data_IF_694540626157
#
_entry.id   IF_694540626157
#
_cell.length_a   1.000
_cell.length_b   1.000
_cell.length_c   1.000
_cell.angle_alpha   90.00
_cell.angle_beta   90.00
_cell.angle_gamma   90.00
#
_symmetry.space_group_name_H-M   'P 1'
#
loop_
_entity.id
_entity.type
_entity.pdbx_description
1 polymer ?
#
# COMPACT_ATOMS: atom_id res chain seq x y z
N UNK A 1 9.92 -13.78 25.64
CA UNK A 1 10.60 -13.34 24.40
C UNK A 1 11.52 -12.40 24.59
N UNK A 2 13.00 -12.31 24.75
CA UNK A 2 13.35 -11.34 25.23
C UNK A 2 13.49 -10.01 24.33
N UNK A 3 13.33 -8.71 25.07
CA UNK A 3 12.96 -7.30 24.63
C UNK A 3 14.69 -7.17 23.54
N UNK A 4 15.41 -7.59 23.79
CA UNK A 4 16.29 -7.88 22.67
C UNK A 4 16.49 -8.04 21.52
N UNK A 5 15.41 -9.66 21.26
CA UNK A 5 15.04 -10.00 20.39
C UNK A 5 14.10 -8.63 18.99
N UNK A 6 13.32 -8.24 19.68
CA UNK A 6 12.50 -7.13 19.24
C UNK A 6 13.11 -5.97 19.16
N UNK A 7 13.71 -5.32 19.57
CA UNK A 7 14.96 -4.18 19.19
C UNK A 7 15.35 -4.50 18.23
N UNK A 8 16.03 -5.50 17.46
CA UNK A 8 16.51 -6.22 16.70
C UNK A 8 16.14 -6.17 15.42
N UNK A 9 14.69 -6.69 15.79
CA UNK A 9 13.92 -6.92 14.54
C UNK A 9 13.14 -5.02 13.94
N UNK A 10 12.77 -3.89 14.52
CA UNK A 10 12.43 -3.18 13.78
C UNK A 10 13.51 -2.63 12.40
N UNK A 11 14.56 -2.36 12.64
CA UNK A 11 15.04 -2.05 11.46
C UNK A 11 14.82 -2.93 10.01
N UNK A 12 15.00 -4.24 10.20
CA UNK A 12 14.65 -4.96 9.35
C UNK A 12 13.30 -4.35 8.25
N UNK A 13 12.27 -4.02 8.71
CA UNK A 13 11.06 -3.84 8.01
C UNK A 13 11.33 -2.37 7.24
N UNK A 14 11.81 -1.03 7.55
CA UNK A 14 12.18 -0.42 7.41
C UNK A 14 13.52 -0.30 6.34
N UNK A 15 13.97 -1.25 6.35
CA UNK A 15 15.17 -1.67 5.06
C UNK A 15 14.43 -2.28 4.29
N UNK A 16 13.95 -3.07 4.62
CA UNK A 16 12.82 -3.93 3.49
C UNK A 16 11.43 -2.54 2.51
N UNK A 17 10.85 -1.79 3.36
CA UNK A 17 10.04 -0.92 2.52
C UNK A 17 11.04 0.29 2.17
N UNK A 18 12.23 0.79 2.20
CA UNK A 18 13.30 1.62 1.81
C UNK A 18 13.97 0.78 0.00
N UNK A 19 14.43 -0.62 -0.19
CA UNK A 19 14.61 -1.43 -0.77
C UNK A 19 13.45 -1.77 -1.89
N UNK A 20 12.40 -1.79 -1.73
CA UNK A 20 11.44 -2.41 -2.63
C UNK A 20 10.60 -0.54 -3.06
N UNK A 21 10.99 0.45 -1.85
CA UNK A 21 10.80 1.59 -2.47
C UNK A 21 11.78 1.64 -3.77
N UNK A 22 12.73 1.95 -3.53
CA UNK A 22 14.03 1.92 -4.69
C UNK A 22 13.80 1.60 -5.71
N UNK A 23 13.52 0.47 -5.46
CA UNK A 23 13.16 -0.86 -6.72
C UNK A 23 12.04 -0.15 -7.58
N UNK A 24 10.88 0.24 -6.76
CA UNK A 24 9.97 0.45 -7.41
C UNK A 24 10.18 1.94 -8.27
N UNK A 25 11.05 2.68 -7.84
CA UNK A 25 11.58 3.87 -8.49
C UNK A 25 12.30 3.88 -9.46
N UNK A 26 13.35 2.50 -9.55
CA UNK A 26 13.90 2.56 -10.57
C UNK A 26 13.55 1.55 -11.56
N UNK A 27 12.49 0.93 -11.18
CA UNK A 27 11.93 0.03 -12.53
C UNK A 27 10.93 1.25 -13.09
N UNK A 28 10.31 2.05 -12.40
CA UNK A 28 9.32 3.43 -13.68
C UNK A 28 10.84 4.18 -14.56
N UNK A 29 12.08 3.93 -14.17
CA UNK A 29 12.50 4.34 -15.92
C UNK A 29 13.53 3.28 -16.39
N UNK A 30 13.11 2.16 -16.33
CA UNK A 30 13.45 1.19 -17.42
C UNK A 30 12.47 1.09 -18.41
N UNK A 31 12.95 0.33 -19.16
CA UNK A 31 12.14 -0.26 -20.62
C UNK A 31 10.47 -1.13 -19.89
N UNK A 32 9.55 -0.84 -20.06
CA UNK A 32 8.27 -1.42 -19.56
C UNK A 32 7.98 -2.05 -20.53
N UNK A 33 7.91 -1.82 -21.93
CA UNK A 33 7.24 -2.65 -22.87
C UNK A 33 8.52 -2.31 -24.18
N UNK A 34 8.55 -3.38 -25.37
CA UNK A 34 8.75 -3.35 -26.56
C UNK A 34 8.62 -3.80 -27.27
N UNK A 35 8.43 -2.99 -28.59
CA UNK A 35 8.15 -3.36 -30.16
C UNK A 35 8.87 -3.61 -31.20
N UNK A 36 8.49 -4.87 -31.72
CA UNK A 36 9.57 -4.89 -32.89
C UNK A 36 9.14 -5.45 -34.35
N UNK A 37 9.35 -4.73 -35.14
CA UNK A 37 8.60 -4.62 -36.18
C UNK A 37 9.11 -4.47 -37.70
N UNK A 38 9.26 -4.65 -38.84
CA UNK A 38 9.52 -4.03 -40.08
C UNK A 38 11.66 -3.66 -39.71
N UNK A 39 12.15 -4.97 -38.56
CA UNK A 39 13.34 -3.85 -38.73
C UNK A 39 13.39 -3.02 -37.69
N UNK A 40 13.04 -2.20 -37.31
CA UNK A 40 12.73 -1.56 -35.90
C UNK A 40 12.48 -2.04 -34.73
N UNK A 41 13.24 -1.53 -34.07
CA UNK A 41 12.49 -1.76 -32.22
C UNK A 41 12.34 -0.65 -31.61
N UNK A 42 10.79 -0.37 -30.84
CA UNK A 42 10.62 0.90 -29.98
C UNK A 42 10.41 0.40 -28.59
N UNK A 43 10.96 1.17 -28.09
CA UNK A 43 11.18 0.71 -26.66
C UNK A 43 10.39 2.22 -25.75
N UNK A 44 9.44 1.30 -24.84
CA UNK A 44 8.80 2.36 -24.12
C UNK A 44 8.90 2.32 -22.37
N UNK A 45 9.30 3.34 -21.79
CA UNK A 45 9.52 3.54 -20.14
C UNK A 45 8.43 3.40 -19.77
N UNK A 46 8.31 3.18 -18.60
CA UNK A 46 7.63 3.50 -17.28
C UNK A 46 6.89 5.01 -16.91
N UNK A 47 7.80 6.02 -17.04
CA UNK A 47 7.50 7.21 -17.24
C UNK A 47 6.80 7.80 -18.47
N UNK A 48 7.08 7.05 -19.20
CA UNK A 48 5.84 7.28 -20.84
C UNK A 48 4.57 6.88 -20.29
N UNK A 49 4.11 5.85 -19.39
CA UNK A 49 3.09 5.50 -19.61
C UNK A 49 2.32 6.18 -18.14
N UNK A 50 0.85 6.56 -17.88
CA UNK A 50 0.62 7.40 -17.09
C UNK A 50 0.34 6.59 -15.68
N UNK A 51 0.46 5.33 -15.44
CA UNK A 51 0.56 4.62 -14.83
C UNK A 51 2.06 4.56 -14.13
N UNK A 52 2.73 4.94 -14.97
CA UNK A 52 4.01 4.82 -14.30
C UNK A 52 4.42 6.47 -12.99
N UNK A 53 3.74 6.97 -13.39
CA UNK A 53 3.67 8.47 -12.55
C UNK A 53 3.26 7.80 -10.77
N UNK A 54 1.93 7.21 -10.86
CA UNK A 54 1.38 6.09 -9.86
C UNK A 54 2.35 5.48 -9.17
N UNK A 55 2.91 4.66 -10.02
CA UNK A 55 4.52 3.98 -9.69
C UNK A 55 5.28 4.24 -9.27
N UNK A 56 5.76 5.62 -9.64
CA UNK A 56 6.57 6.30 -8.76
C UNK A 56 6.35 6.81 -7.58
N UNK A 57 5.06 7.34 -7.75
CA UNK A 57 4.60 8.23 -6.31
C UNK A 57 4.66 7.15 -5.18
N UNK A 58 3.80 5.84 -5.83
CA UNK A 58 3.79 4.51 -4.23
C UNK A 58 5.62 4.39 -3.80
N UNK A 59 6.71 4.63 -5.06
CA UNK A 59 7.78 3.99 -4.66
C UNK A 59 8.13 5.22 -4.21
N UNK A 60 7.83 6.21 -4.09
CA UNK A 60 8.72 7.91 -2.93
C UNK A 60 7.99 7.09 -1.74
N UNK A 61 6.91 7.18 -1.86
CA UNK A 61 5.82 6.72 -0.33
C UNK A 61 6.80 5.47 0.57
N UNK A 62 6.91 4.63 -0.21
CA UNK A 62 7.73 3.31 0.38
C UNK A 62 9.05 3.95 0.78
N UNK A 63 9.97 4.56 -0.16
CA UNK A 63 11.00 4.82 0.41
C UNK A 63 10.94 5.73 1.39
N UNK A 64 9.99 6.83 1.71
CA UNK A 64 10.13 7.69 2.32
C UNK A 64 9.50 7.32 4.15
N UNK A 65 9.08 6.13 3.85
CA UNK A 65 8.41 5.06 5.07
C UNK A 65 9.34 4.51 5.55
N UNK A 66 10.65 3.74 4.42
CA UNK A 66 11.66 3.15 4.93
C UNK A 66 12.57 3.82 5.61
N UNK A 67 12.55 4.84 5.30
CA UNK A 67 13.35 6.01 6.02
C UNK A 67 13.14 6.72 7.54
N UNK A 68 12.24 6.71 7.43
CA UNK A 68 11.53 6.61 8.69
C UNK A 68 11.77 6.25 9.54
N UNK A 69 10.99 5.02 9.51
CA UNK A 69 11.26 3.98 10.00
C UNK A 69 12.63 3.36 10.28
N UNK A 70 13.90 3.01 9.45
CA UNK A 70 14.96 3.31 10.13
C UNK A 70 15.72 4.22 10.66
N UNK A 71 15.60 5.48 10.65
CA UNK A 71 16.46 6.58 11.24
C UNK A 71 15.92 7.62 12.37
N UNK A 72 14.56 7.07 12.61
CA UNK A 72 14.09 7.77 13.33
C UNK A 72 13.35 6.88 15.19
N UNK A 73 13.52 7.13 16.03
CA UNK A 73 12.98 6.58 17.47
C UNK A 73 11.60 6.94 17.07
N UNK A 74 10.94 5.73 16.30
CA UNK A 74 8.95 6.09 15.94
C UNK A 74 8.50 5.89 17.01
N UNK A 75 8.09 6.53 17.29
CA UNK A 75 6.33 6.16 18.73
C UNK A 75 6.33 4.98 18.11
N UNK A 76 5.56 4.34 19.22
CA UNK A 76 4.92 2.69 18.65
C UNK A 76 3.28 3.20 17.79
N UNK A 77 3.13 3.92 17.93
CA UNK A 77 1.27 4.35 17.24
C UNK A 77 1.38 5.08 15.70
N UNK A 78 2.81 5.87 15.51
CA UNK A 78 2.92 5.59 13.98
C UNK A 78 3.31 4.99 13.29
N UNK A 79 4.45 3.80 13.86
CA UNK A 79 5.14 2.90 13.24
C UNK A 79 3.36 1.65 12.54
N UNK A 80 2.15 1.50 12.91
CA UNK A 80 1.06 0.70 12.40
C UNK A 80 0.57 1.48 11.07
N UNK A 81 0.45 3.07 10.90
CA UNK A 81 0.57 3.75 10.42
C UNK A 81 1.08 4.01 9.06
N UNK A 82 2.72 3.87 9.39
CA UNK A 82 3.91 3.74 8.34
C UNK A 82 3.85 2.57 7.55
N UNK A 83 3.80 1.78 8.40
CA UNK A 83 3.74 0.50 8.07
C UNK A 83 2.15 -0.18 7.08
N UNK A 84 1.52 0.39 7.40
CA UNK A 84 0.29 0.34 6.81
C UNK A 84 0.31 1.33 5.37
N UNK A 85 0.97 2.04 5.10
CA UNK A 85 1.32 3.14 4.09
C UNK A 85 2.10 2.01 3.14
N UNK A 86 3.52 1.46 3.87
CA UNK A 86 4.27 0.75 2.73
C UNK A 86 3.63 -0.50 2.11
N UNK A 87 2.53 -1.18 3.06
CA UNK A 87 1.93 -1.95 2.19
C UNK A 87 1.08 -1.42 1.41
N UNK A 88 0.49 -0.48 1.73
CA UNK A 88 -0.40 0.36 0.52
C UNK A 88 0.23 0.75 -0.49
N UNK A 89 1.62 0.77 -0.33
CA UNK A 89 2.29 1.48 -1.86
C UNK A 89 2.95 0.03 -2.46
N UNK A 90 3.26 -1.08 -1.67
CA UNK A 90 3.71 -2.05 -2.50
C UNK A 90 2.23 -2.99 -3.39
N UNK A 91 1.19 -2.90 -2.15
CA UNK A 91 -0.18 -3.61 -3.54
C UNK A 91 -0.05 -2.76 -4.62
N UNK A 92 0.02 -1.21 -4.25
CA UNK A 92 -0.52 -0.87 -5.56
C UNK A 92 0.66 -0.74 -6.35
N UNK A 93 1.85 -0.87 -6.30
CA UNK A 93 3.19 -1.06 -7.29
C UNK A 93 3.42 -2.56 -8.00
N UNK A 94 3.09 -3.59 -7.37
CA UNK A 94 2.63 -4.77 -7.64
C UNK A 94 1.63 -4.98 -8.66
N UNK A 95 0.52 -4.32 -8.20
CA UNK A 95 -0.92 -4.31 -8.61
C UNK A 95 -1.09 -3.49 -10.30
N UNK A 96 -0.09 -2.57 -10.29
CA UNK A 96 0.11 -1.73 -11.50
C UNK A 96 1.28 -2.68 -12.26
N UNK A 97 2.03 -3.45 -12.03
CA UNK A 97 3.45 -4.04 -12.86
C UNK A 97 2.52 -5.58 -12.91
N UNK A 98 1.84 -6.55 -12.18
CA UNK A 98 0.52 -7.05 -12.91
C UNK A 98 0.03 -6.63 -14.46
N UNK A 99 -0.93 -5.74 -13.96
CA UNK A 99 -1.75 -5.06 -14.97
C UNK A 99 -0.79 -4.85 -16.46
N UNK A 100 -0.01 -3.98 -16.35
CA UNK A 100 0.71 -4.20 -17.34
C UNK A 100 1.49 -5.37 -17.60
N UNK A 101 1.70 -6.06 -16.95
CA UNK A 101 2.18 -7.22 -17.53
C UNK A 101 1.42 -8.12 -18.38
N UNK A 102 -0.07 -7.60 -18.35
CA UNK A 102 -1.02 -9.06 -18.98
C UNK A 102 -1.89 -7.69 -19.72
N UNK A 103 -1.85 -6.86 -19.52
CA UNK A 103 -2.40 -5.87 -20.15
C UNK A 103 -1.69 -4.63 -21.44
N UNK A 104 -0.53 -5.11 -21.48
CA UNK A 104 0.39 -4.70 -22.55
C UNK A 104 -0.02 -4.49 -24.00
N UNK A 105 -0.30 -5.93 -24.14
CA UNK A 105 0.05 -5.95 -25.71
C UNK A 105 -1.84 -5.47 -26.37
N UNK A 106 -2.25 -5.04 -25.72
CA UNK A 106 -3.82 -5.56 -25.88
C UNK A 106 -3.79 -3.59 -26.06
N UNK A 107 -3.05 -2.63 -24.81
CA UNK A 107 -3.20 -1.52 -24.64
C UNK A 107 -2.02 -0.83 -25.97
N UNK A 108 -1.56 -1.23 -26.29
CA UNK A 108 -0.57 -1.05 -27.46
C UNK A 108 -1.37 -1.05 -28.89
N UNK A 109 -2.10 -2.29 -28.98
CA UNK A 109 -2.61 -2.24 -30.03
C UNK A 109 -3.78 -1.74 -30.27
N UNK A 110 -4.62 -1.41 -29.38
CA UNK A 110 -5.74 -0.28 -29.48
C UNK A 110 -5.52 1.03 -29.42
N UNK A 111 -4.21 1.55 -28.77
CA UNK A 111 -3.73 3.10 -29.12
C UNK A 111 -2.95 2.62 -30.47
N UNK A 112 -2.17 1.92 -31.26
CA UNK A 112 -2.31 1.58 -32.55
C UNK A 112 -3.31 1.86 -33.53
N UNK A 113 -4.37 1.25 -33.48
CA UNK A 113 -5.28 1.21 -34.37
C UNK A 113 -6.29 2.86 -33.81
N UNK A 114 -5.97 3.08 -33.46
CA UNK A 114 -7.15 4.39 -33.21
C UNK A 114 -6.13 5.46 -34.07
N UNK A 115 -4.79 5.56 -33.53
CA UNK A 115 -3.43 6.30 -34.82
C UNK A 115 -3.78 6.08 -36.20
N UNK A 116 -3.95 4.90 -36.31
CA UNK A 116 -4.03 4.20 -37.60
C UNK A 116 -5.63 4.42 -38.35
N UNK A 117 -6.47 4.92 -37.36
CA UNK A 117 -8.09 4.33 -38.00
C UNK A 117 -8.31 5.80 -39.32
N UNK A 118 -7.69 6.68 -39.32
CA UNK A 118 -8.22 7.76 -40.53
C UNK A 118 -7.24 7.45 -41.61
N UNK A 119 -5.98 6.51 -41.87
CA UNK A 119 -5.39 5.43 -43.05
C UNK A 119 -6.34 4.36 -43.18
N UNK A 120 -7.21 3.76 -42.11
CA UNK A 120 -7.17 2.22 -42.57
C UNK A 120 -9.37 2.58 -42.76
N UNK A 121 -9.93 3.70 -42.69
CA UNK A 121 -11.28 3.72 -42.52
C UNK A 121 -12.20 3.33 -41.20
N UNK A 122 -11.54 2.90 -40.21
CA UNK A 122 -12.01 2.56 -39.14
C UNK A 122 -11.21 1.58 -37.95
N UNK A 123 -11.16 2.13 -36.50
CA UNK A 123 -10.54 1.57 -35.66
C UNK A 123 -10.24 0.17 -35.48
N UNK A 124 -11.29 -0.81 -35.72
CA UNK A 124 -11.58 -2.04 -35.89
C UNK A 124 -11.05 -2.92 -37.34
N UNK A 125 -10.63 -1.93 -38.27
CA UNK A 125 -10.05 -2.44 -39.61
C UNK A 125 -8.80 -2.58 -39.36
N UNK A 126 -7.93 -0.84 -38.28
CA UNK A 126 -6.79 -1.23 -38.03
C UNK A 126 -6.44 -2.24 -37.39
N UNK A 127 -7.27 -2.49 -36.06
CA UNK A 127 -6.81 -3.65 -35.48
C UNK A 127 -6.81 -4.55 -35.85
N UNK A 128 -7.63 -5.31 -36.77
CA UNK A 128 -8.08 -6.76 -37.35
C UNK A 128 -6.57 -6.42 -38.21
N UNK A 129 -6.05 -6.06 -38.74
CA UNK A 129 -4.61 -5.84 -39.78
C UNK A 129 -3.52 -6.34 -38.55
N UNK A 130 -3.57 -5.16 -37.28
CA UNK A 130 -2.59 -5.06 -36.78
C UNK A 130 -2.19 -6.67 -35.80
N UNK A 131 -3.70 -7.32 -35.60
CA UNK A 131 -2.96 -8.71 -34.85
C UNK A 131 -3.08 -9.62 -36.00
N UNK A 132 -3.74 -9.73 -37.11
CA UNK A 132 -2.87 -10.44 -38.07
C UNK A 132 -1.27 -10.11 -38.55
N UNK A 133 -1.01 -9.26 -37.98
CA UNK A 133 0.27 -8.76 -38.20
C UNK A 133 0.93 -9.63 -36.97
N UNK A 134 1.11 -9.53 -36.18
CA UNK A 134 1.19 -10.07 -34.73
C UNK A 134 1.12 -11.48 -35.29
N UNK A 135 0.13 -12.19 -35.22
CA UNK A 135 0.00 -13.38 -35.77
C UNK A 135 0.75 -13.94 -36.71
N UNK A 136 1.04 -13.40 -38.00
CA UNK A 136 1.90 -13.65 -38.82
C UNK A 136 3.42 -13.41 -38.54
N UNK A 137 3.82 -13.07 -37.20
CA UNK A 137 4.86 -12.90 -35.95
C UNK A 137 5.56 -11.49 -37.24
N UNK A 138 5.06 -10.45 -37.52
CA UNK A 138 5.65 -9.43 -38.46
C UNK A 138 6.34 -7.96 -37.39
N UNK A 139 5.00 -8.44 -36.25
CA UNK A 139 4.94 -7.87 -34.95
C UNK A 139 5.38 -8.55 -34.05
N UNK A 140 6.68 -8.19 -33.10
CA UNK A 140 6.54 -8.92 -31.88
C UNK A 140 6.23 -8.27 -30.65
N UNK A 141 6.31 -8.10 -29.15
CA UNK A 141 5.63 -7.78 -28.45
C UNK A 141 6.63 -8.48 -27.19
N UNK A 142 7.21 -7.46 -26.84
CA UNK A 142 7.80 -8.03 -24.51
C UNK A 142 7.47 -7.34 -23.79
N UNK A 143 7.82 -7.62 -22.87
CA UNK A 143 7.46 -6.84 -21.58
C UNK A 143 8.53 -6.69 -20.92
N UNK A 144 8.89 -5.78 -20.99
CA UNK A 144 10.47 -4.91 -20.39
C UNK A 144 10.88 -5.10 -19.15
N UNK A 145 12.19 -5.40 -18.78
CA UNK A 145 12.21 -5.46 -17.65
C UNK A 145 12.33 -4.98 -16.44
N UNK A 146 11.38 -3.46 -16.67
CA UNK A 146 11.37 -2.72 -15.49
C UNK A 146 10.13 -3.14 -15.07
N UNK A 147 8.97 -3.91 -15.70
CA UNK A 147 7.87 -4.66 -14.90
C UNK A 147 8.61 -5.41 -13.95
N UNK A 148 8.82 -6.38 -14.04
CA UNK A 148 9.79 -7.39 -13.33
C UNK A 148 10.48 -6.37 -12.17
N UNK A 149 10.91 -5.60 -11.96
CA UNK A 149 11.13 -5.01 -11.17
C UNK A 149 10.88 -4.66 -10.34
N UNK A 150 9.53 -3.41 -10.99
CA UNK A 150 8.05 -2.90 -10.21
C UNK A 150 7.75 -4.19 -9.34
N UNK A 151 7.38 -5.07 -9.90
CA UNK A 151 6.19 -6.35 -9.16
C UNK A 151 7.53 -6.97 -8.09
N UNK A 152 8.82 -6.74 -8.37
CA UNK A 152 9.95 -7.29 -7.36
C UNK A 152 9.81 -6.41 -6.04
N UNK A 153 9.70 -5.15 -6.96
CA UNK A 153 9.97 -3.95 -5.63
C UNK A 153 8.43 -3.62 -4.97
N UNK A 154 7.18 -3.95 -5.51
CA UNK A 154 6.16 -3.96 -4.76
C UNK A 154 6.20 -4.99 -3.69
N UNK A 155 6.91 -6.23 -4.15
CA UNK A 155 6.75 -7.25 -2.81
C UNK A 155 7.76 -7.09 -1.87
N UNK A 156 8.47 -6.74 -2.12
CA UNK A 156 10.12 -6.36 -1.23
C UNK A 156 9.33 -5.26 -0.10
N UNK A 157 8.49 -4.11 -0.46
CA UNK A 157 7.63 -2.91 -0.19
C UNK A 157 6.83 -3.88 1.16
N UNK A 158 5.94 -4.63 0.16
CA UNK A 158 4.72 -5.11 1.13
C UNK A 158 5.55 -6.14 2.04
N UNK A 159 6.17 -6.65 1.93
CA UNK A 159 6.95 -7.48 3.05
C UNK A 159 7.43 -6.88 4.28
N UNK A 160 8.11 -5.82 3.77
CA UNK A 160 8.37 -4.70 5.01
C UNK A 160 7.88 -4.19 5.72
N UNK A 161 6.26 -3.79 5.25
CA UNK A 161 5.05 -3.33 5.56
C UNK A 161 4.67 -4.29 7.19
N UNK A 162 4.61 -5.45 6.44
CA UNK A 162 3.96 -6.77 7.18
C UNK A 162 5.17 -6.61 8.15
N UNK A 163 6.32 -6.48 7.51
CA UNK A 163 7.66 -7.02 9.12
C UNK A 163 7.69 -6.01 9.50
N UNK A 164 6.94 -4.68 9.61
CA UNK A 164 6.91 -3.54 10.44
C UNK A 164 5.71 -3.61 11.51
N UNK A 165 4.67 -4.34 11.11
CA UNK A 165 3.30 -4.13 12.01
C UNK A 165 3.95 -5.29 12.80
N UNK A 166 4.90 -6.39 12.96
CA UNK A 166 4.25 -7.62 13.48
C UNK A 166 5.92 -7.39 14.45
N UNK A 167 6.60 -6.58 14.44
CA UNK A 167 7.81 -5.73 15.37
C UNK A 167 6.91 -4.60 16.34
N UNK A 168 6.07 -4.13 16.10
CA UNK A 168 5.09 -3.12 16.59
C UNK A 168 4.57 -3.30 17.87
N UNK A 169 4.08 -4.97 18.05
CA UNK A 169 3.23 -5.26 18.74
C UNK A 169 1.86 -5.02 18.67
N UNK A 170 1.54 -4.06 17.68
CA UNK A 170 0.51 -3.69 17.31
C UNK A 170 -0.60 -5.32 16.76
N UNK A 171 0.40 -6.18 16.11
CA UNK A 171 -0.68 -7.62 15.84
C UNK A 171 -1.21 -8.01 16.70
N UNK A 172 -0.73 -7.72 18.08
CA UNK A 172 -1.35 -9.05 19.13
C UNK A 172 -2.71 -8.30 19.86
N UNK A 173 -2.63 -6.91 19.62
CA UNK A 173 -3.95 -6.44 20.45
C UNK A 173 -5.23 -6.12 19.39
N UNK A 174 -4.90 -6.39 18.14
CA UNK A 174 -6.02 -6.69 17.40
C UNK A 174 -6.65 -8.32 17.41
N UNK A 175 -5.64 -8.82 17.80
CA UNK A 175 -6.08 -10.63 17.91
C UNK A 175 -7.26 -11.05 19.08
N UNK A 176 -6.17 -10.10 20.40
CA UNK A 176 -6.67 -10.48 21.45
C UNK A 176 -8.04 -9.52 22.01
N UNK A 177 -8.29 -9.00 21.15
CA UNK A 177 -9.83 -7.42 21.25
C UNK A 177 -10.71 -8.12 21.34
N UNK A 178 -10.27 -9.59 20.36
CA UNK A 178 -11.89 -9.74 19.38
C UNK A 178 -12.28 -10.82 20.70
N UNK A 179 -11.21 -11.39 21.54
CA UNK A 179 -11.95 -12.57 22.43
C UNK A 179 -12.18 -12.17 23.66
N UNK A 180 -12.12 -10.83 24.32
CA UNK A 180 -12.34 -10.27 25.58
C UNK A 180 -14.20 -10.56 25.61
N UNK A 181 -13.99 -11.81 26.39
CA UNK A 181 -15.45 -12.65 27.06
C UNK A 181 -15.92 -11.22 27.82
N UNK A 182 -17.34 -11.06 27.50
CA UNK A 182 -18.36 -10.39 28.62
C UNK A 182 -17.71 -11.20 29.36
N UNK A 183 -17.89 -10.01 30.83
CA UNK A 183 -17.94 -10.75 32.47
C UNK A 183 -18.74 -11.09 32.17
N UNK A 184 -18.50 -12.48 33.22
CA UNK A 184 -19.40 -13.32 33.74
C UNK A 184 -20.49 -12.11 34.43
N UNK A 185 -21.78 -12.28 34.26
CA UNK A 185 -23.40 -11.88 35.03
C UNK A 185 -22.41 -11.42 36.65
N UNK A 186 -22.53 -10.88 37.63
CA UNK A 186 -22.44 -10.57 39.04
C UNK A 186 -23.43 -12.14 39.59
N UNK A 187 -23.01 -12.79 40.33
CA UNK A 187 -23.76 -13.74 40.75
C UNK A 187 -25.03 -13.23 41.70
N UNK A 188 -26.25 -13.40 41.25
CA UNK A 188 -27.36 -13.70 41.96
C UNK A 188 -27.41 -14.00 43.30
N UNK A 189 -27.37 -13.30 43.81
CA UNK A 189 -28.41 -13.61 45.39
C UNK A 189 -27.07 -12.74 46.68
N UNK A 190 -27.66 -12.37 47.22
CA UNK A 190 -27.38 -11.75 48.73
C UNK A 190 -28.43 -10.78 49.13
N UNK A 191 -29.55 -11.16 48.86
CA UNK A 191 -30.32 -10.40 49.90
C UNK A 191 -29.95 -9.89 51.26
N UNK A 192 -29.04 -9.09 51.25
CA UNK A 192 -29.49 -8.84 52.77
C UNK A 192 -29.79 -7.08 53.67
N UNK A 193 -30.31 -6.78 53.93
CA UNK A 193 -30.07 -6.12 55.13
C UNK A 193 -29.88 -4.31 55.27
N UNK A 194 -31.96 -4.07 55.09
CA UNK A 194 -32.26 -2.67 55.95
C UNK A 194 -31.50 -2.77 57.00
N UNK A 195 -30.33 -0.80 56.27
CA UNK A 195 -29.71 -0.04 56.76
C UNK A 195 -30.79 1.49 56.69
N UNK A 196 -31.27 1.48 58.07
CA UNK A 196 -32.31 2.70 58.34
C UNK A 196 -31.56 3.98 57.67
N UNK A 197 -32.02 4.91 57.12
CA UNK A 197 -31.46 6.18 56.48
C UNK A 197 -30.68 7.33 57.81
N UNK A 198 -29.91 6.86 57.70
CA UNK A 198 -28.76 7.94 58.34
C UNK A 198 -29.00 9.78 58.34
N UNK A 199 -29.86 10.24 59.10
CA UNK A 199 -29.80 11.87 59.26
C UNK A 199 -28.67 12.45 58.72
N UNK A 200 -28.86 13.29 57.83
CA UNK A 200 -28.10 14.35 57.39
C UNK A 200 -28.01 15.46 58.34
N UNK A 201 -27.11 16.22 58.87
CA UNK A 201 -27.19 17.60 59.34
C UNK A 201 -26.26 18.11 58.62
N UNK A 202 -26.58 19.60 58.81
CA UNK A 202 -25.97 20.55 57.75
C UNK A 202 -26.62 20.91 56.72
N UNK A 203 -27.12 22.02 56.62
CA UNK A 203 -26.93 23.15 56.84
C UNK A 203 -26.37 24.32 55.92
N UNK A 204 -26.78 24.65 55.29
CA UNK A 204 -26.91 26.70 55.05
C UNK A 204 -25.10 26.57 54.47
N UNK A 205 -25.91 27.65 53.46
CA UNK A 205 -25.90 29.15 53.33
C UNK A 205 -24.73 29.47 52.74
N UNK A 206 -24.16 30.06 51.81
CA UNK A 206 -23.87 31.07 51.09
C UNK A 206 -23.82 31.11 49.25
N UNK A 207 -24.81 32.24 49.26
CA UNK A 207 -25.03 33.45 48.95
C UNK A 207 -23.47 34.40 48.70
N UNK A 208 -23.09 34.77 47.33
CA UNK A 208 -22.82 35.75 46.94
C UNK A 208 -22.45 35.79 45.20
N UNK A 209 -23.08 36.49 44.59
CA UNK A 209 -23.32 38.12 44.09
C UNK A 209 -22.04 38.56 43.70
N UNK A 210 -21.92 39.45 42.63
CA UNK A 210 -20.86 40.41 42.25
C UNK A 210 -20.10 39.62 41.01
N UNK A 211 -20.78 40.33 39.14
CA UNK A 211 -20.63 41.32 39.27
C UNK A 211 -19.99 41.46 37.89
N UNK A 212 -20.38 42.15 36.52
CA UNK A 212 -19.57 43.34 35.88
C UNK A 212 -18.46 43.15 35.97
N UNK A 213 -18.19 42.83 34.29
CA UNK A 213 -16.89 43.98 33.47
C UNK A 213 -17.04 43.72 32.47
#
# INVERSE_FOLDING_TARGET
MNDSEAKKRRPVGGLLALSGGLLLCVGTFLDWATVSGGGQRVTARGVDASLGYTTLAAGLVALGVGIVMTRWVTPPELVGTLAALAIFAGVVGCGIGVYEALMTQDGILDAAAKRLAPSFGSTERARALLDQAVDAGRIGFSVGVGVYIVIAGGVVALAGGIAGLRGSGAGRAAVTGTLSATPPPPPAGTEHGDVPPARSPYGSDSQADVGAS
#
